data_IF_866069818644
#
_entry.id   IF_866069818644
#
_cell.length_a   1.000
_cell.length_b   1.000
_cell.length_c   1.000
_cell.angle_alpha   90.00
_cell.angle_beta   90.00
_cell.angle_gamma   90.00
#
_symmetry.space_group_name_H-M   'P 1'
#
loop_
_entity.id
_entity.type
_entity.pdbx_description
1 polymer ?
#
# COMPACT_ATOMS: atom_id res chain seq x y z
N UNK A 1 21.23 -3.29 -9.21
CA UNK A 1 20.77 -3.10 -10.88
C UNK A 1 20.16 -4.42 -10.95
N UNK A 2 18.75 -3.64 -11.66
CA UNK A 2 17.39 -4.36 -11.86
C UNK A 2 17.26 -5.80 -10.60
N UNK A 3 15.59 -5.16 -9.83
CA UNK A 3 15.07 -5.71 -9.32
C UNK A 3 13.61 -5.56 -10.22
N UNK A 4 13.69 -6.08 -11.58
CA UNK A 4 11.71 -6.11 -12.57
C UNK A 4 12.27 -7.14 -13.84
N UNK A 5 11.67 -7.98 -12.83
CA UNK A 5 10.91 -9.17 -13.62
C UNK A 5 9.23 -9.50 -12.83
N UNK A 6 8.58 -9.83 -13.15
CA UNK A 6 7.50 -9.53 -13.94
C UNK A 6 6.49 -8.74 -13.63
N UNK A 7 6.09 -7.53 -13.47
CA UNK A 7 5.10 -6.94 -12.91
C UNK A 7 4.00 -6.80 -13.65
N UNK A 8 2.22 -7.50 -13.66
CA UNK A 8 1.15 -6.81 -14.37
C UNK A 8 1.49 -5.28 -15.07
N UNK A 9 1.08 -5.60 -16.01
CA UNK A 9 1.81 -4.07 -16.76
C UNK A 9 0.99 -3.02 -16.11
N UNK A 10 1.48 -2.11 -15.43
CA UNK A 10 1.58 -0.78 -15.02
C UNK A 10 0.17 -0.26 -15.58
N UNK A 11 0.49 -0.52 -16.95
CA UNK A 11 -0.73 -0.08 -17.56
C UNK A 11 -2.44 -1.08 -17.41
N UNK A 12 -2.62 -1.72 -17.13
CA UNK A 12 -3.61 -2.37 -16.43
C UNK A 12 -4.00 -2.03 -14.95
N UNK A 13 -3.38 -1.80 -13.98
CA UNK A 13 -3.77 -1.04 -12.99
C UNK A 13 -4.10 0.27 -12.79
N UNK A 14 -3.23 0.93 -13.53
CA UNK A 14 -4.09 2.45 -14.37
C UNK A 14 -5.07 2.45 -14.83
N UNK A 15 -5.37 1.41 -16.18
CA UNK A 15 -6.39 1.39 -16.31
C UNK A 15 -8.03 1.00 -15.27
N UNK A 16 -7.90 -0.08 -14.76
CA UNK A 16 -8.43 -0.39 -13.77
C UNK A 16 -8.86 0.79 -12.29
N UNK A 17 -7.81 1.76 -12.22
CA UNK A 17 -8.16 2.54 -11.95
C UNK A 17 -8.59 4.38 -11.90
N UNK A 18 -8.56 4.36 -13.63
CA UNK A 18 -9.27 5.39 -14.13
C UNK A 18 -11.05 4.92 -14.35
N UNK A 19 -11.08 3.95 -14.45
CA UNK A 19 -12.50 3.17 -14.48
C UNK A 19 -12.87 3.33 -13.01
N UNK A 20 -12.12 3.41 -11.99
CA UNK A 20 -12.75 3.37 -10.36
C UNK A 20 -12.85 4.95 -10.62
N UNK A 21 -12.37 5.38 -10.71
CA UNK A 21 -12.40 7.23 -11.17
C UNK A 21 -13.96 7.41 -11.41
N UNK A 22 -13.84 7.16 -12.79
CA UNK A 22 -14.85 7.47 -13.60
C UNK A 22 -16.01 6.86 -12.47
N UNK A 23 -16.53 5.87 -12.29
CA UNK A 23 -17.35 5.00 -11.47
C UNK A 23 -17.76 5.66 -10.43
N UNK A 24 -17.03 6.54 -9.59
CA UNK A 24 -17.13 7.17 -8.47
C UNK A 24 -17.25 9.35 -8.84
N UNK A 25 -16.92 9.44 -9.93
CA UNK A 25 -16.46 10.94 -10.26
C UNK A 25 -18.67 11.39 -9.68
N UNK A 26 -18.37 12.60 -9.21
CA UNK A 26 -19.52 13.43 -8.73
C UNK A 26 -20.00 12.90 -7.40
N UNK A 27 -19.70 11.74 -6.97
CA UNK A 27 -20.25 11.21 -5.63
C UNK A 27 -19.91 11.63 -4.34
N UNK A 28 -20.25 12.12 -3.22
CA UNK A 28 -19.89 13.01 -2.31
C UNK A 28 -19.26 11.22 -1.63
N UNK A 29 -18.10 11.42 -0.68
CA UNK A 29 -17.47 10.59 -0.96
C UNK A 29 -16.22 9.71 -1.33
N UNK A 30 -16.40 9.97 -2.52
CA UNK A 30 -15.85 9.27 -3.39
C UNK A 30 -14.22 9.27 -3.61
N UNK A 31 -13.55 10.24 -2.75
CA UNK A 31 -11.86 10.51 -2.60
C UNK A 31 -11.63 8.96 -2.01
N UNK A 32 -12.63 9.16 -0.69
CA UNK A 32 -11.81 7.98 0.26
C UNK A 32 -12.41 6.80 -0.42
N UNK A 33 -13.32 6.15 -0.73
CA UNK A 33 -13.62 5.26 -1.72
C UNK A 33 -12.34 4.76 -2.98
N UNK A 34 -11.94 5.47 -3.52
CA UNK A 34 -11.18 5.75 -4.73
C UNK A 34 -9.84 5.19 -3.89
N UNK A 35 -9.23 6.00 -2.88
CA UNK A 35 -8.36 5.62 -2.06
C UNK A 35 -8.49 4.55 -1.97
N UNK A 36 -8.59 3.76 -1.22
CA UNK A 36 -9.02 2.56 -0.63
C UNK A 36 -8.85 1.31 -1.87
N UNK A 37 -9.89 1.70 -3.10
CA UNK A 37 -9.36 0.64 -3.44
C UNK A 37 -7.89 0.70 -4.90
N UNK A 38 -7.49 2.30 -4.74
CA UNK A 38 -6.52 2.16 -5.23
C UNK A 38 -5.24 0.99 -4.31
N UNK A 39 -5.71 1.92 -3.25
CA UNK A 39 -4.54 1.46 -2.35
C UNK A 39 -5.10 -0.70 -1.92
N UNK A 40 -5.44 -0.76 -2.51
CA UNK A 40 -6.07 -2.76 -2.88
C UNK A 40 -5.49 -2.84 -3.82
N UNK A 41 -5.20 -2.07 -5.13
CA UNK A 41 -4.77 -2.43 -6.55
C UNK A 41 -3.04 -2.42 -6.88
N UNK A 42 -2.61 -1.53 -6.00
CA UNK A 42 -1.18 -1.07 -5.95
C UNK A 42 -0.31 -1.36 -4.30
N UNK A 43 -1.54 -1.97 -3.33
CA UNK A 43 -0.73 -2.02 -2.46
C UNK A 43 -0.17 -0.91 -1.58
N UNK A 44 -0.04 -0.08 -2.34
CA UNK A 44 0.84 1.61 -1.39
C UNK A 44 -0.15 2.47 -2.46
N UNK A 45 -0.14 3.56 -1.61
CA UNK A 45 -0.28 5.09 -2.39
C UNK A 45 0.79 6.11 -2.67
N UNK A 46 1.36 5.93 -3.99
CA UNK A 46 1.81 6.23 -4.16
C UNK A 46 1.82 8.02 -4.20
N UNK A 47 2.72 8.71 -4.63
CA UNK A 47 2.88 10.66 -5.08
C UNK A 47 1.93 10.28 -6.43
N UNK A 48 2.06 9.41 -7.20
CA UNK A 48 1.82 9.34 -8.88
C UNK A 48 0.27 9.04 -8.77
N UNK A 49 -0.07 7.97 -8.35
CA UNK A 49 -1.16 7.15 -7.72
C UNK A 49 -2.78 8.72 -7.26
N UNK A 50 -2.08 9.55 -6.25
CA UNK A 50 -2.43 10.26 -5.67
C UNK A 50 -2.94 11.56 -6.76
N UNK A 51 -1.78 11.96 -7.49
CA UNK A 51 -2.08 13.14 -8.79
C UNK A 51 -3.31 12.38 -9.21
N UNK A 52 -3.11 11.90 -9.87
CA UNK A 52 -3.86 10.25 -11.04
C UNK A 52 -5.40 10.72 -10.49
N UNK A 53 -5.30 10.36 -9.04
CA UNK A 53 -6.71 10.38 -8.67
C UNK A 53 -7.60 11.73 -8.40
N UNK A 54 -6.15 12.91 -7.54
CA UNK A 54 -6.69 14.41 -7.45
C UNK A 54 -6.87 14.73 -9.05
N UNK A 55 -6.12 14.38 -10.10
CA UNK A 55 -6.69 14.72 -11.75
C UNK A 55 -8.03 14.28 -12.04
N UNK A 56 -8.19 13.30 -11.86
CA UNK A 56 -9.08 12.41 -12.34
C UNK A 56 -10.24 12.94 -11.54
N UNK A 57 -10.64 13.19 -10.50
CA UNK A 57 -12.11 13.85 -9.50
C UNK A 57 -12.63 14.98 -9.39
N UNK A 58 -11.00 15.80 -10.21
CA UNK A 58 -11.20 17.26 -10.48
C UNK A 58 -11.00 17.77 -8.73
N UNK A 59 -9.78 17.48 -7.64
CA UNK A 59 -9.64 17.73 -6.43
C UNK A 59 -8.21 18.38 -6.43
N UNK A 60 -8.10 19.31 -5.22
CA UNK A 60 -6.68 19.50 -4.88
C UNK A 60 -6.00 18.33 -4.47
N UNK A 61 -4.32 18.07 -5.08
CA UNK A 61 -3.48 17.33 -4.72
C UNK A 61 -3.12 17.73 -3.29
N UNK A 62 -3.59 18.79 -2.46
CA UNK A 62 -2.77 18.78 -1.01
C UNK A 62 -3.97 18.19 -0.58
N UNK A 63 -5.47 18.19 -0.85
CA UNK A 63 -6.87 17.56 0.01
C UNK A 63 -6.54 16.15 -0.04
N UNK A 64 -6.41 15.48 -1.09
CA UNK A 64 -5.89 14.14 -1.20
C UNK A 64 -4.60 13.72 0.21
N UNK A 65 -3.74 14.77 -0.58
CA UNK A 65 -2.71 14.08 0.71
C UNK A 65 -3.21 14.34 1.99
N UNK A 66 -3.83 15.41 2.30
CA UNK A 66 -4.06 15.73 3.37
C UNK A 66 -5.31 14.46 4.42
N UNK A 67 -6.08 13.76 3.44
CA UNK A 67 -7.19 12.54 3.40
C UNK A 67 -6.01 11.58 3.85
N UNK A 68 -5.12 11.56 2.63
CA UNK A 68 -4.37 9.80 2.67
C UNK A 68 -3.17 10.11 4.47
N UNK A 69 -3.06 11.22 4.90
CA UNK A 69 -2.38 11.36 6.28
C UNK A 69 -3.14 11.82 7.38
N UNK A 70 -4.68 11.88 7.03
CA UNK A 70 -5.52 11.84 8.16
C UNK A 70 -5.57 10.66 8.19
N UNK A 71 -6.24 9.69 7.44
CA UNK A 71 -6.76 8.49 7.85
C UNK A 71 -5.46 7.38 7.74
N UNK A 72 -5.03 7.30 9.22
CA UNK A 72 -4.47 6.11 9.47
C UNK A 72 -4.67 4.88 9.16
N UNK A 73 -5.62 4.74 8.10
CA UNK A 73 -5.95 3.19 7.35
C UNK A 73 -4.85 3.42 6.04
N UNK A 74 -4.87 4.71 5.34
CA UNK A 74 -4.06 4.48 4.01
C UNK A 74 -2.70 4.71 4.49
N UNK A 75 -1.94 4.18 3.98
CA UNK A 75 -0.13 3.57 3.84
C UNK A 75 0.37 3.52 2.29
N UNK A 76 1.04 5.26 2.60
CA UNK A 76 2.30 5.63 1.90
C UNK A 76 3.51 5.02 1.52
N UNK A 77 3.65 4.16 2.65
CA UNK A 77 5.04 2.90 2.31
C UNK A 77 4.32 2.07 1.18
N UNK A 78 5.05 1.24 0.64
CA UNK A 78 4.74 0.23 0.25
C UNK A 78 4.17 -0.76 1.08
N UNK A 79 3.20 -1.45 1.20
CA UNK A 79 3.07 -2.70 2.11
C UNK A 79 3.54 -4.19 1.26
N UNK A 80 4.74 -4.29 1.86
CA UNK A 80 5.61 -5.86 0.85
C UNK A 80 4.09 -6.67 1.13
N UNK A 81 3.68 -7.49 -0.39
CA UNK A 81 3.06 -8.51 -0.80
C UNK A 81 2.56 -9.08 0.03
N UNK A 82 3.29 -9.58 1.42
CA UNK A 82 3.44 -10.65 2.14
C UNK A 82 3.36 -9.67 3.93
N UNK A 83 2.27 -9.52 4.47
CA UNK A 83 2.28 -9.39 5.99
C UNK A 83 2.52 -10.11 6.98
N UNK A 84 3.70 -10.40 6.93
CA UNK A 84 4.21 -11.53 7.70
C UNK A 84 4.33 -11.22 9.78
N UNK A 85 3.64 -11.24 10.38
CA UNK A 85 2.94 -10.70 11.89
C UNK A 85 3.81 -11.67 12.25
N UNK A 86 4.69 -11.60 13.17
CA UNK A 86 5.40 -12.52 14.42
C UNK A 86 5.01 -12.36 15.55
N UNK A 87 4.17 -12.93 16.41
CA UNK A 87 3.75 -13.39 17.79
C UNK A 87 4.94 -12.98 18.56
N UNK A 88 5.50 -11.58 19.80
CA UNK A 88 6.34 -11.83 20.22
C UNK A 88 6.40 -11.66 22.09
N UNK A 89 4.71 -12.76 21.93
CA UNK A 89 4.13 -12.58 23.50
C UNK A 89 5.12 -13.52 24.68
N UNK A 90 4.96 -13.54 25.93
CA UNK A 90 5.63 -14.37 26.65
C UNK A 90 5.70 -15.94 25.99
N UNK A 91 4.52 -16.41 25.41
CA UNK A 91 4.23 -17.48 24.80
C UNK A 91 5.48 -18.15 23.73
N UNK A 92 5.40 -17.53 22.78
CA UNK A 92 5.94 -17.56 21.98
C UNK A 92 7.46 -17.45 21.93
N UNK A 93 7.97 -16.45 23.16
CA UNK A 93 9.36 -16.39 23.09
C UNK A 93 10.08 -17.81 23.32
N UNK A 94 9.34 -18.25 24.95
CA UNK A 94 9.52 -19.39 25.01
C UNK A 94 9.94 -20.96 23.84
N UNK A 95 8.91 -20.72 23.21
CA UNK A 95 8.78 -21.78 21.83
C UNK A 95 9.63 -21.68 21.30
N UNK A 96 10.54 -20.34 21.05
CA UNK A 96 11.58 -20.32 20.12
C UNK A 96 11.16 -19.05 18.86
N UNK A 97 10.28 -17.76 19.24
CA UNK A 97 9.80 -16.71 18.36
C UNK A 97 10.50 -16.18 17.79
N UNK A 98 11.80 -15.81 18.62
CA UNK A 98 13.00 -15.70 18.69
C UNK A 98 13.65 -15.61 17.61
N UNK A 99 13.81 -16.81 17.24
CA UNK A 99 14.60 -17.42 16.17
C UNK A 99 13.90 -18.00 15.07
N UNK A 100 12.55 -18.07 15.08
CA UNK A 100 11.95 -17.81 13.64
C UNK A 100 12.06 -16.28 12.99
N UNK A 101 12.23 -15.05 14.27
CA UNK A 101 12.63 -13.88 13.30
C UNK A 101 13.94 -13.62 12.70
N UNK A 102 14.99 -14.06 13.52
CA UNK A 102 16.48 -14.38 13.30
C UNK A 102 16.54 -15.30 11.61
N UNK A 103 15.66 -16.22 11.48
CA UNK A 103 15.84 -16.95 10.10
C UNK A 103 14.87 -16.41 8.92
N UNK A 104 13.70 -15.60 9.70
CA UNK A 104 13.26 -14.81 8.64
C UNK A 104 13.95 -13.31 8.09
N UNK A 105 15.17 -12.70 9.07
CA UNK A 105 15.98 -11.77 8.57
C UNK A 105 16.95 -12.11 7.68
N UNK A 106 17.66 -13.55 8.07
CA UNK A 106 18.75 -13.86 6.69
C UNK A 106 18.54 -14.22 5.42
N UNK A 107 17.15 -14.88 5.59
CA UNK A 107 16.52 -15.02 4.47
C UNK A 107 15.69 -13.88 3.52
N UNK A 108 14.94 -12.89 4.07
CA UNK A 108 14.70 -11.94 3.59
C UNK A 108 15.46 -10.55 3.39
N UNK A 109 16.47 -10.77 4.17
CA UNK A 109 17.90 -9.65 4.31
C UNK A 109 17.60 -8.31 4.94
N UNK A 110 16.12 -8.49 5.75
CA UNK A 110 15.40 -6.69 6.01
C UNK A 110 15.45 -7.04 7.25
N UNK A 111 15.51 -5.62 8.01
CA UNK A 111 15.31 -5.70 9.30
C UNK A 111 13.86 -6.01 9.88
N UNK A 112 13.53 -5.99 11.49
CA UNK A 112 12.54 -6.17 11.62
C UNK A 112 11.68 -4.89 11.75
N UNK A 113 10.42 -4.79 10.68
CA UNK A 113 9.58 -3.76 10.36
C UNK A 113 10.16 -3.14 9.31
N UNK A 114 11.59 -3.45 8.72
CA UNK A 114 11.69 -3.28 6.77
C UNK A 114 10.55 -3.70 6.09
N UNK A 115 10.45 -3.06 5.20
CA UNK A 115 9.69 -3.26 3.56
C UNK A 115 10.46 -3.81 2.41
N UNK A 116 10.22 -4.85 2.25
CA UNK A 116 10.92 -4.80 0.40
C UNK A 116 9.83 -4.50 -0.29
#
# INVERSE_FOLDING_TARGET
MEGARPEPSEEMLYQELDRIISAYRGKAGALILVLHKAQNLFGYLSREVQRRIADGLGIPLSEVSGVVTFYSFFTMVPKGRHSIKVCLGTSCYVRGGQRLIGELQKKLSIPVGGTT
#
